data_IF_742939334323
#
_entry.id   IF_742939334323
#
_cell.length_a   1.000
_cell.length_b   1.000
_cell.length_c   1.000
_cell.angle_alpha   90.00
_cell.angle_beta   90.00
_cell.angle_gamma   90.00
#
_symmetry.space_group_name_H-M   'P 1'
#
loop_
_entity.id
_entity.type
_entity.pdbx_description
1 polymer ?
#
# COMPACT_ATOMS: atom_id res chain seq x y z
N UNK A 1 -16.00 -32.74 11.52
CA UNK A 1 -16.09 -31.53 10.70
C UNK A 1 -17.44 -30.93 10.67
N UNK A 2 -17.40 -29.61 11.00
CA UNK A 2 -19.49 -29.11 10.56
C UNK A 2 -19.41 -28.62 9.15
N UNK A 3 -19.97 -29.19 8.33
CA UNK A 3 -20.59 -28.99 6.97
C UNK A 3 -21.93 -28.05 7.35
N UNK A 4 -21.58 -26.70 6.96
CA UNK A 4 -22.69 -25.78 6.26
C UNK A 4 -23.00 -25.52 4.96
N UNK A 5 -24.05 -26.25 4.48
CA UNK A 5 -24.52 -26.62 3.32
C UNK A 5 -25.67 -26.52 2.26
N UNK A 6 -25.97 -25.33 1.31
CA UNK A 6 -27.64 -25.39 1.03
C UNK A 6 -28.32 -24.56 1.88
N UNK A 7 -28.01 -23.84 2.99
CA UNK A 7 -28.76 -22.76 3.64
C UNK A 7 -29.27 -21.90 2.75
N UNK A 8 -30.66 -21.39 2.69
CA UNK A 8 -30.87 -19.98 1.98
C UNK A 8 -31.62 -19.22 2.80
N UNK A 9 -31.23 -18.03 2.70
CA UNK A 9 -32.17 -17.33 3.63
C UNK A 9 -33.36 -17.12 3.01
N UNK A 10 -34.20 -17.15 3.93
CA UNK A 10 -35.91 -16.59 3.39
C UNK A 10 -36.40 -15.86 4.00
N UNK A 11 -35.47 -14.59 4.76
CA UNK A 11 -35.74 -13.36 5.41
C UNK A 11 -36.25 -12.56 3.85
N UNK A 12 -37.17 -11.00 4.79
CA UNK A 12 -37.75 -10.41 3.57
C UNK A 12 -36.55 -9.17 2.79
N UNK A 13 -35.85 -9.42 1.71
CA UNK A 13 -35.10 -9.04 1.12
C UNK A 13 -34.04 -9.30 0.77
N UNK A 14 -33.80 -10.75 0.56
CA UNK A 14 -32.32 -11.91 0.33
C UNK A 14 -32.71 -13.04 -0.06
N UNK A 15 -34.24 -13.29 -0.45
CA UNK A 15 -34.88 -14.16 -1.02
C UNK A 15 -33.79 -14.85 -2.10
N UNK A 16 -33.18 -15.99 -1.76
CA UNK A 16 -32.71 -16.80 -2.84
C UNK A 16 -30.79 -16.74 -2.23
N UNK A 17 -30.48 -16.08 -1.56
CA UNK A 17 -29.24 -16.07 -1.64
C UNK A 17 -28.53 -17.14 -0.75
N UNK A 18 -27.47 -17.81 -1.02
CA UNK A 18 -26.60 -18.83 -0.16
C UNK A 18 -26.13 -18.29 0.76
N UNK A 19 -26.99 -17.42 1.62
CA UNK A 19 -26.18 -17.25 2.94
C UNK A 19 -26.25 -18.37 3.87
N UNK A 20 -25.50 -19.15 4.16
CA UNK A 20 -25.79 -20.22 5.45
C UNK A 20 -25.97 -19.35 7.13
N UNK A 21 -25.56 -18.32 7.45
CA UNK A 21 -25.46 -17.85 8.92
C UNK A 21 -25.93 -16.63 8.67
N UNK A 22 -27.11 -16.10 9.65
CA UNK A 22 -27.41 -14.62 9.91
C UNK A 22 -27.36 -14.40 11.44
N UNK A 23 -25.93 -13.19 11.25
CA UNK A 23 -25.82 -12.49 12.33
C UNK A 23 -26.47 -11.12 12.77
N UNK A 24 -27.23 -11.48 14.25
CA UNK A 24 -27.89 -9.82 14.75
C UNK A 24 -26.54 -9.62 15.19
N UNK A 25 -27.11 -8.41 15.07
CA UNK A 25 -26.28 -7.01 15.55
C UNK A 25 -25.12 -7.27 16.92
N UNK A 26 -23.77 -7.55 16.58
CA UNK A 26 -23.43 -7.65 17.74
C UNK A 26 -22.92 -9.18 18.08
N UNK A 27 -23.31 -10.17 17.20
CA UNK A 27 -22.89 -11.32 16.94
C UNK A 27 -21.70 -11.57 15.90
N UNK A 28 -20.91 -12.69 16.34
CA UNK A 28 -20.02 -13.16 15.59
C UNK A 28 -19.97 -14.99 15.39
N UNK A 29 -19.29 -14.99 14.24
CA UNK A 29 -18.55 -16.90 13.98
C UNK A 29 -17.68 -16.78 14.84
N UNK A 30 -17.21 -18.14 16.06
CA UNK A 30 -16.03 -18.44 16.78
C UNK A 30 -15.55 -19.66 15.77
N UNK A 31 -14.20 -19.16 15.20
CA UNK A 31 -13.42 -19.88 14.66
C UNK A 31 -12.84 -20.83 15.25
N UNK A 32 -12.90 -21.84 15.51
CA UNK A 32 -12.21 -22.72 16.64
C UNK A 32 -11.25 -23.47 16.08
N UNK A 33 -11.34 -23.81 14.80
CA UNK A 33 -10.21 -24.58 14.67
C UNK A 33 -10.14 -24.17 12.71
N UNK A 34 -8.84 -24.80 12.42
CA UNK A 34 -9.14 -24.58 10.65
C UNK A 34 -10.32 -25.26 9.92
N UNK A 35 -11.11 -24.47 9.09
CA UNK A 35 -11.50 -24.77 7.83
C UNK A 35 -11.20 -25.03 6.64
N UNK A 36 -10.98 -26.51 6.18
CA UNK A 36 -10.74 -27.31 5.30
C UNK A 36 -11.75 -27.69 4.06
N UNK A 37 -11.82 -27.96 2.68
CA UNK A 37 -12.28 -27.94 1.65
C UNK A 37 -12.57 -26.55 1.08
N UNK A 38 -13.19 -26.62 0.11
CA UNK A 38 -13.39 -25.46 -1.23
C UNK A 38 -14.71 -24.66 -0.65
N UNK A 39 -15.69 -25.23 0.31
CA UNK A 39 -16.53 -24.52 0.65
C UNK A 39 -16.55 -23.45 1.29
N UNK A 40 -17.62 -22.51 0.96
CA UNK A 40 -17.49 -21.07 1.66
C UNK A 40 -18.72 -21.01 3.09
N UNK A 41 -18.71 -20.26 3.89
CA UNK A 41 -19.60 -20.20 4.54
C UNK A 41 -20.08 -18.54 3.73
N UNK A 42 -21.35 -18.59 3.94
CA UNK A 42 -22.22 -17.51 3.16
C UNK A 42 -22.67 -16.85 4.95
N UNK A 43 -22.41 -15.49 4.67
CA UNK A 43 -23.17 -14.64 6.36
C UNK A 43 -23.61 -13.51 5.64
N UNK A 44 -24.55 -13.27 5.97
CA UNK A 44 -25.52 -12.03 6.56
C UNK A 44 -25.79 -11.38 7.69
N UNK A 45 -26.13 -10.09 7.27
CA UNK A 45 -25.94 -9.67 8.93
C UNK A 45 -27.09 -8.56 9.29
N UNK A 46 -27.44 -8.55 10.13
CA UNK A 46 -28.84 -7.82 10.80
C UNK A 46 -28.39 -5.99 10.32
N UNK A 47 -27.39 -5.73 10.47
CA UNK A 47 -26.50 -3.95 9.92
C UNK A 47 -25.40 -4.55 8.90
N UNK A 48 -25.38 -3.89 7.73
CA UNK A 48 -24.67 -4.24 6.62
C UNK A 48 -23.26 -2.95 7.16
N UNK A 49 -22.60 -3.54 6.47
CA UNK A 49 -21.56 -1.98 6.45
C UNK A 49 -21.77 -0.66 6.07
N UNK A 50 -21.54 0.42 5.97
CA UNK A 50 -21.78 1.44 5.26
C UNK A 50 -20.19 2.35 5.05
N UNK A 51 -20.40 3.57 4.63
CA UNK A 51 -19.09 3.99 4.04
C UNK A 51 -18.13 4.72 5.28
N UNK A 52 -18.56 4.48 6.25
CA UNK A 52 -17.92 4.75 7.48
C UNK A 52 -17.71 3.79 8.91
N UNK A 53 -18.63 2.97 8.94
CA UNK A 53 -18.06 1.43 9.33
C UNK A 53 -18.17 -0.09 8.79
N UNK A 54 -17.37 -0.77 9.47
CA UNK A 54 -17.19 -2.32 8.99
C UNK A 54 -18.09 -2.94 9.85
N UNK A 55 -18.70 -4.20 9.81
CA UNK A 55 -19.43 -5.14 9.93
C UNK A 55 -18.27 -6.02 11.19
N UNK A 56 -18.03 -7.13 12.27
CA UNK A 56 -17.40 -7.68 12.32
C UNK A 56 -18.44 -8.94 12.42
N UNK A 57 -17.67 -10.40 11.67
CA UNK A 57 -18.61 -11.42 11.67
C UNK A 57 -17.43 -12.78 11.87
N UNK A 58 -16.83 -12.30 12.16
CA UNK A 58 -15.59 -13.86 13.16
C UNK A 58 -15.27 -13.53 13.61
N UNK A 59 -14.31 -14.29 14.18
CA UNK A 59 -12.77 -14.01 14.93
C UNK A 59 -12.48 -15.74 15.15
N UNK A 60 -11.15 -15.49 15.46
CA UNK A 60 -10.68 -16.82 15.93
C UNK A 60 -9.14 -16.92 16.02
N UNK A 61 -8.79 -18.34 15.79
CA UNK A 61 -6.69 -17.36 15.72
C UNK A 61 -6.41 -17.68 14.76
N UNK A 62 -5.56 -16.88 14.00
CA UNK A 62 -5.05 -16.18 12.93
C UNK A 62 -4.45 -17.52 12.25
N UNK A 63 -4.13 -18.26 12.58
CA UNK A 63 -3.84 -19.50 11.41
C UNK A 63 -4.82 -19.84 10.95
N UNK A 64 -5.93 -20.22 11.48
CA UNK A 64 -7.35 -20.82 11.51
C UNK A 64 -8.05 -20.20 11.09
N UNK A 65 -8.03 -18.58 11.14
CA UNK A 65 -9.21 -17.66 10.43
C UNK A 65 -9.22 -17.31 9.01
N UNK A 66 -9.49 -17.82 7.98
CA UNK A 66 -9.28 -17.60 6.62
C UNK A 66 -10.35 -16.72 5.97
N UNK A 67 -10.03 -15.81 5.35
CA UNK A 67 -11.38 -14.66 4.99
C UNK A 67 -11.52 -15.53 3.56
N UNK A 68 -11.30 -16.29 3.07
CA UNK A 68 -11.36 -16.94 1.86
C UNK A 68 -12.61 -18.22 1.84
N UNK A 69 -12.55 -18.00 2.81
CA UNK A 69 -14.18 -19.43 3.71
C UNK A 69 -14.96 -18.61 3.91
N UNK A 70 -15.31 -17.35 3.61
CA UNK A 70 -16.32 -16.60 4.17
C UNK A 70 -16.88 -15.69 2.96
N UNK A 71 -18.37 -15.63 2.48
CA UNK A 71 -18.57 -14.96 1.24
C UNK A 71 -19.77 -14.41 2.13
N UNK A 72 -19.41 -12.60 1.58
CA UNK A 72 -20.28 -12.12 2.64
C UNK A 72 -21.67 -11.31 1.61
N UNK A 73 -23.49 -11.50 1.92
CA UNK A 73 -24.16 -10.82 1.05
C UNK A 73 -23.61 -11.07 -0.37
N UNK A 74 -23.38 -12.41 -0.66
CA UNK A 74 -23.23 -13.12 -1.73
C UNK A 74 -21.84 -12.50 -2.66
N UNK A 75 -20.77 -12.40 -2.06
CA UNK A 75 -19.72 -11.69 -2.44
C UNK A 75 -19.89 -10.01 -2.84
N UNK A 76 -21.01 -9.52 -2.45
CA UNK A 76 -20.98 -7.99 -2.81
C UNK A 76 -19.94 -7.21 -2.10
N UNK A 77 -19.76 -7.50 -0.85
CA UNK A 77 -18.99 -6.78 0.27
C UNK A 77 -18.05 -7.85 0.17
N UNK A 78 -16.72 -7.36 0.32
CA UNK A 78 -15.37 -7.62 0.67
C UNK A 78 -15.18 -8.40 2.08
N UNK A 79 -14.45 -9.54 2.01
CA UNK A 79 -14.30 -9.93 3.60
C UNK A 79 -12.42 -9.99 3.76
N UNK A 80 -12.04 -9.11 4.98
CA UNK A 80 -10.92 -9.27 5.40
C UNK A 80 -10.90 -9.33 6.87
N UNK A 81 -9.36 -9.99 6.70
CA UNK A 81 -8.47 -10.19 7.92
C UNK A 81 -8.10 -8.87 8.52
N UNK A 82 -8.40 -8.76 9.91
CA UNK A 82 -7.80 -7.88 10.79
C UNK A 82 -6.78 -8.84 12.20
N UNK A 83 -5.46 -8.71 11.77
CA UNK A 83 -4.74 -9.33 12.49
C UNK A 83 -4.50 -8.84 14.18
N UNK A 84 -4.56 -9.33 15.13
CA UNK A 84 -3.36 -8.66 16.37
C UNK A 84 -3.29 -9.74 17.55
N UNK A 85 -1.64 -10.07 16.78
CA UNK A 85 -1.02 -10.99 18.02
C UNK A 85 -1.62 -12.16 17.05
N UNK A 86 -1.91 -12.99 17.66
CA UNK A 86 -2.70 -14.30 17.64
C UNK A 86 -3.75 -14.50 17.33
N UNK A 87 -4.36 -13.33 17.00
CA UNK A 87 -6.18 -13.18 16.65
C UNK A 87 -6.01 -12.97 15.26
N UNK A 88 -7.02 -13.39 14.41
CA UNK A 88 -7.66 -12.85 13.59
C UNK A 88 -9.47 -12.45 13.64
N UNK A 89 -9.71 -11.16 13.12
CA UNK A 89 -11.51 -10.82 13.09
C UNK A 89 -11.46 -10.59 11.94
N UNK A 90 -12.25 -11.49 11.33
CA UNK A 90 -13.18 -11.07 9.89
C UNK A 90 -14.09 -10.21 9.95
N UNK A 91 -13.77 -9.19 8.86
CA UNK A 91 -14.94 -8.50 8.75
C UNK A 91 -15.26 -7.85 7.47
N UNK A 92 -16.44 -7.27 7.24
CA UNK A 92 -17.39 -6.94 6.07
C UNK A 92 -16.53 -5.68 5.96
N UNK A 93 -16.53 -4.79 4.48
CA UNK A 93 -15.73 -3.71 4.72
C UNK A 93 -16.39 -3.38 3.40
N UNK A 94 -17.02 -2.03 2.90
CA UNK A 94 -16.98 -1.44 1.81
C UNK A 94 -15.80 -0.34 1.74
N UNK A 95 -14.72 -1.35 1.16
CA UNK A 95 -13.70 -0.33 1.39
C UNK A 95 -13.42 1.08 0.80
N UNK A 96 -13.28 1.73 1.19
CA UNK A 96 -12.98 3.70 0.77
C UNK A 96 -11.26 3.76 1.06
N UNK A 97 -10.76 3.31 -0.32
CA UNK A 97 -9.33 3.18 -0.37
C UNK A 97 -8.74 4.89 -0.54
N UNK A 98 -7.83 5.34 0.23
CA UNK A 98 -7.00 6.59 0.01
C UNK A 98 -6.87 6.80 -1.29
N UNK A 99 -6.66 8.17 -1.78
CA UNK A 99 -5.75 8.51 -2.67
C UNK A 99 -4.53 8.63 -3.06
N UNK A 100 -4.07 8.46 -1.44
CA UNK A 100 -2.52 8.84 -1.29
C UNK A 100 -1.71 6.94 -0.82
N UNK A 101 -0.53 7.29 -1.46
CA UNK A 101 -0.07 5.95 -0.95
C UNK A 101 0.85 6.31 0.42
N UNK A 102 0.32 5.10 1.23
CA UNK A 102 1.04 4.88 2.22
C UNK A 102 2.49 3.87 2.00
N UNK A 103 3.60 4.38 2.84
CA UNK A 103 4.72 3.42 2.36
C UNK A 103 5.60 3.25 3.25
N UNK A 104 6.31 1.86 3.80
CA UNK A 104 7.52 2.08 4.73
C UNK A 104 8.56 1.76 4.03
N UNK A 105 10.15 1.13 4.56
CA UNK A 105 11.30 1.05 3.56
C UNK A 105 11.36 -0.16 2.36
N UNK A 106 10.08 -0.74 2.55
CA UNK A 106 10.17 -2.19 1.93
C UNK A 106 9.19 -1.99 0.23
N UNK A 107 7.95 -1.18 1.15
CA UNK A 107 6.83 -1.63 -0.04
C UNK A 107 5.89 -0.11 0.23
N UNK A 108 5.03 0.01 -0.77
CA UNK A 108 4.02 0.90 -0.52
C UNK A 108 2.18 -0.01 -0.91
N UNK A 109 1.39 0.88 -0.22
CA UNK A 109 0.24 0.44 -0.65
C UNK A 109 -0.97 1.51 -0.35
N UNK A 110 -2.16 0.87 -0.90
CA UNK A 110 -3.46 2.25 -0.58
C UNK A 110 -4.02 1.52 0.46
N UNK A 111 -4.17 2.76 1.70
CA UNK A 111 -4.82 2.19 3.10
C UNK A 111 -6.07 2.60 2.92
N UNK A 112 -7.46 1.71 2.99
CA UNK A 112 -9.04 1.54 3.30
C UNK A 112 -8.98 2.79 4.48
N UNK A 113 -9.57 3.97 4.55
CA UNK A 113 -10.27 4.78 5.64
C UNK A 113 -10.76 3.93 6.83
N UNK A 114 -11.49 2.98 6.16
CA UNK A 114 -12.64 2.23 7.22
C UNK A 114 -12.11 1.62 8.35
N UNK A 115 -11.27 0.20 7.99
CA UNK A 115 -11.13 -0.77 8.32
C UNK A 115 -9.26 -0.80 8.14
N UNK A 116 -8.47 -0.02 7.76
CA UNK A 116 -7.16 0.13 7.59
C UNK A 116 -6.47 -0.89 7.07
N UNK A 117 -7.27 -1.91 5.98
CA UNK A 117 -6.86 -2.47 5.45
C UNK A 117 -6.15 -2.38 4.26
N UNK A 118 -4.76 -2.98 3.41
CA UNK A 118 -4.26 -2.09 2.28
C UNK A 118 -4.69 -2.99 0.97
N UNK A 119 -4.37 -2.21 0.33
CA UNK A 119 -4.48 -2.61 -1.57
C UNK A 119 -3.55 -1.92 -1.86
N UNK A 120 -3.02 -2.94 -3.54
CA UNK A 120 -1.99 -2.06 -4.00
C UNK A 120 -0.34 -2.46 -3.57
N UNK A 121 -0.33 -3.53 -2.34
CA UNK A 121 1.11 -3.75 -2.13
C UNK A 121 1.64 -3.86 -2.77
N UNK A 122 2.55 -3.47 -3.25
CA UNK A 122 4.03 -3.58 -3.91
C UNK A 122 5.06 -2.94 -3.23
N UNK A 123 5.81 -3.70 -3.85
CA UNK A 123 7.50 -3.30 -3.56
C UNK A 123 8.03 -1.83 -4.14
N UNK A 124 8.79 -1.32 -3.65
CA UNK A 124 9.46 -0.15 -4.55
C UNK A 124 9.54 -0.47 -6.08
N UNK A 125 9.15 0.59 -6.90
CA UNK A 125 10.17 0.40 -8.00
C UNK A 125 10.43 1.88 -8.44
N UNK A 126 11.85 1.93 -8.95
CA UNK A 126 12.45 3.96 -9.04
C UNK A 126 12.54 3.90 -10.10
N UNK A 127 11.29 4.06 -10.97
CA UNK A 127 10.99 4.49 -12.23
C UNK A 127 10.41 6.16 -12.63
N UNK A 128 10.48 6.73 -11.40
CA UNK A 128 9.48 8.09 -11.59
C UNK A 128 11.19 9.02 -11.87
N UNK A 129 11.13 9.62 -13.04
CA UNK A 129 12.02 11.07 -13.34
C UNK A 129 11.66 12.10 -12.61
N UNK A 130 10.90 12.59 -11.41
CA UNK A 130 10.53 13.66 -10.89
C UNK A 130 11.73 14.46 -10.54
N UNK A 131 12.09 15.62 -11.55
CA UNK A 131 12.61 16.86 -11.40
C UNK A 131 12.38 18.12 -10.29
N UNK A 132 11.78 17.64 -9.59
CA UNK A 132 11.71 18.66 -8.15
C UNK A 132 12.76 18.84 -7.29
N UNK A 133 12.44 19.97 -6.44
CA UNK A 133 13.51 20.46 -5.22
C UNK A 133 13.11 19.05 -4.45
N UNK A 134 12.39 18.43 -3.83
CA UNK A 134 12.37 17.12 -2.98
C UNK A 134 13.20 16.27 -3.43
N UNK A 135 13.25 15.89 -4.82
CA UNK A 135 14.14 14.95 -5.19
C UNK A 135 15.86 15.21 -5.50
N UNK A 136 15.91 16.76 -5.54
CA UNK A 136 17.44 17.11 -6.17
C UNK A 136 18.20 16.24 -5.16
N UNK A 137 19.68 16.07 -5.92
CA UNK A 137 21.17 15.84 -5.07
C UNK A 137 21.84 16.61 -5.35
N UNK A 138 21.80 17.02 -6.85
CA UNK A 138 23.22 18.69 -6.58
C UNK A 138 22.50 19.31 -7.75
N UNK A 139 23.11 20.65 -7.91
CA UNK A 139 23.04 21.30 -8.52
C UNK A 139 23.56 21.26 -9.83
N UNK A 140 22.88 21.93 -10.71
CA UNK A 140 23.77 21.96 -12.52
C UNK A 140 25.11 22.32 -11.81
N UNK A 141 26.03 22.23 -12.94
CA UNK A 141 27.28 22.62 -13.29
C UNK A 141 27.77 22.87 -14.16
N UNK A 142 28.85 24.07 -14.89
CA UNK A 142 29.33 23.91 -16.01
C UNK A 142 29.22 22.86 -17.19
N UNK A 143 29.06 21.71 -16.28
CA UNK A 143 29.81 20.49 -17.67
C UNK A 143 28.76 19.27 -17.00
N UNK A 144 27.55 19.80 -16.41
CA UNK A 144 26.33 18.09 -16.10
C UNK A 144 25.02 19.35 -15.34
N UNK A 145 24.25 18.81 -15.83
CA UNK A 145 22.26 18.85 -15.40
C UNK A 145 22.58 18.85 -13.98
N UNK A 146 21.53 19.05 -13.27
CA UNK A 146 21.30 18.91 -11.61
C UNK A 146 21.00 17.21 -11.98
N UNK A 147 21.25 16.73 -10.59
CA UNK A 147 20.82 15.72 -10.22
C UNK A 147 19.96 15.53 -9.59
N UNK A 148 19.00 14.23 -9.87
CA UNK A 148 17.62 14.31 -9.17
C UNK A 148 17.83 12.50 -8.31
N UNK A 149 17.02 12.22 -7.58
CA UNK A 149 17.14 10.67 -7.28
C UNK A 149 15.97 10.02 -8.09
N UNK A 150 15.41 9.18 -8.98
CA UNK A 150 15.19 8.41 -9.53
C UNK A 150 13.94 7.83 -8.09
N UNK A 151 12.62 7.82 -8.25
CA UNK A 151 11.33 7.81 -7.46
C UNK A 151 10.67 6.90 -7.69
N UNK A 152 9.91 6.38 -6.85
CA UNK A 152 8.65 5.08 -6.75
C UNK A 152 7.50 6.23 -6.90
N UNK A 153 6.13 5.83 -7.26
CA UNK A 153 5.04 6.55 -7.80
C UNK A 153 4.46 6.85 -6.22
N UNK A 154 4.69 6.34 -5.21
CA UNK A 154 4.27 6.44 -3.66
C UNK A 154 5.52 7.75 -3.28
N UNK A 155 6.13 8.37 -3.73
CA UNK A 155 7.29 9.27 -3.49
C UNK A 155 8.62 8.94 -2.96
N UNK A 156 8.81 7.60 -2.96
CA UNK A 156 9.82 7.11 -1.85
C UNK A 156 10.77 6.93 -3.43
N UNK A 157 12.29 7.60 -2.64
CA UNK A 157 13.29 8.09 -3.18
C UNK A 157 14.69 6.52 -3.40
N UNK A 158 14.56 6.39 -4.34
CA UNK A 158 15.86 5.14 -4.99
C UNK A 158 17.59 5.73 -4.21
N UNK A 159 17.85 5.19 -4.53
CA UNK A 159 19.47 5.04 -4.54
C UNK A 159 19.99 5.88 -5.74
N UNK A 160 19.95 5.50 -7.24
CA UNK A 160 20.12 6.15 -8.59
C UNK A 160 19.54 7.43 -8.47
N UNK A 161 20.40 8.32 -9.58
CA UNK A 161 19.80 9.46 -9.87
C UNK A 161 20.03 9.38 -11.56
N UNK A 162 19.22 10.52 -11.82
CA UNK A 162 19.04 11.02 -13.84
C UNK A 162 19.64 12.49 -13.42
N UNK A 163 20.12 12.82 -14.76
CA UNK A 163 20.10 14.49 -14.98
C UNK A 163 19.17 14.82 -15.44
N UNK A 164 18.80 16.04 -14.95
CA UNK A 164 17.54 16.72 -16.03
C UNK A 164 17.48 18.80 -15.92
N UNK A 165 17.18 18.90 -16.02
CA UNK A 165 17.62 20.97 -17.12
C UNK A 165 19.01 20.99 -17.76
N UNK A 166 19.24 22.45 -17.89
CA UNK A 166 20.36 22.63 -18.85
C UNK A 166 21.34 22.71 -17.88
N UNK A 167 22.71 22.92 -18.14
CA UNK A 167 23.99 22.74 -17.51
C UNK A 167 24.14 24.33 -17.05
N UNK A 168 25.02 24.89 -15.91
CA UNK A 168 24.95 26.06 -15.77
C UNK A 168 26.33 26.51 -15.94
N UNK A 169 26.33 27.29 -17.43
CA UNK A 169 27.77 27.95 -17.61
C UNK A 169 28.51 28.71 -16.61
N UNK A 170 28.02 29.14 -15.51
CA UNK A 170 29.02 30.20 -14.63
C UNK A 170 29.41 29.60 -13.39
N UNK A 171 28.40 28.00 -13.31
CA UNK A 171 29.20 27.64 -12.45
C UNK A 171 30.58 26.51 -12.73
N UNK A 172 31.22 27.47 -12.42
CA UNK A 172 32.88 26.57 -12.43
C UNK A 172 33.42 26.60 -11.47
N UNK A 173 34.05 25.37 -10.92
CA UNK A 173 35.12 24.88 -9.47
C UNK A 173 36.12 25.04 -10.00
N UNK A 174 37.19 26.12 -9.77
CA UNK A 174 38.58 25.76 -10.28
C UNK A 174 39.47 25.17 -8.91
N UNK A 175 40.57 24.62 -9.44
CA UNK A 175 41.55 24.39 -8.82
C UNK A 175 42.55 25.30 -7.91
N UNK A 176 42.94 25.36 -7.06
CA UNK A 176 44.31 25.85 -6.80
C UNK A 176 45.24 26.41 -8.34
N UNK A 177 45.34 27.87 -8.02
CA UNK A 177 45.96 28.00 -9.17
C UNK A 177 47.42 27.94 -8.89
N UNK A 178 47.92 27.20 -10.57
CA UNK A 178 49.67 27.03 -10.51
C UNK A 178 50.19 28.29 -10.96
N UNK A 179 51.69 28.53 -10.24
CA UNK A 179 52.12 29.67 -10.51
C UNK A 179 53.37 28.94 -11.52
N UNK A 180 54.07 29.49 -12.64
CA UNK A 180 55.46 29.04 -13.18
C UNK A 180 56.23 30.17 -13.19
N UNK A 181 57.54 30.16 -13.01
CA UNK A 181 58.51 31.44 -13.19
C UNK A 181 58.90 30.91 -14.60
N UNK A 182 58.89 31.76 -15.35
CA UNK A 182 60.10 31.97 -16.83
C UNK A 182 60.97 32.88 -16.99
N UNK A 183 61.45 33.74 -15.37
CA UNK A 183 62.50 34.28 -15.33
C UNK A 183 62.11 35.83 -15.91
N UNK A 184 60.89 36.48 -16.26
CA UNK A 184 60.78 37.84 -16.36
C UNK A 184 59.32 37.92 -15.98
N UNK A 185 58.67 37.26 -15.90
CA UNK A 185 57.25 37.58 -15.36
C UNK A 185 56.09 36.12 -14.95
N UNK A 186 55.86 36.41 -13.88
CA UNK A 186 55.00 35.13 -13.25
C UNK A 186 53.48 35.01 -13.73
N UNK A 187 53.39 34.02 -14.41
CA UNK A 187 52.59 33.75 -14.90
C UNK A 187 51.28 32.62 -14.29
N UNK A 188 49.73 33.00 -13.95
CA UNK A 188 48.65 32.06 -13.26
C UNK A 188 48.07 31.51 -14.32
N UNK A 189 48.23 30.31 -14.32
CA UNK A 189 46.99 29.47 -15.26
C UNK A 189 46.04 28.89 -14.12
N UNK A 190 44.72 29.14 -14.35
CA UNK A 190 43.16 28.48 -13.90
C UNK A 190 43.05 27.28 -14.26
N UNK A 191 43.80 25.59 -13.64
CA UNK A 191 43.16 24.88 -13.92
C UNK A 191 41.85 24.03 -13.45
#
# INVERSE_FOLDING_TARGET
>A
NVSITGNKNTGSGLIGADNNVYLPTGKTITVAGKLTGSNQIGVTTEKLPDDSKYVQIASGNASNTDPDKFLYENNTIAVSAVVSGSTATLIACRHNWSGEWKTDIYQHWKECSICKGKNDVSAHTYDQNVAEGSYKVSDATCVSPALYHWSCVCGAKGADTFGSGEINPDKHSYGQPSYAWNGTSCTAERV
#
